data_IF_061955656963
#
_entry.id   IF_061955656963
#
_cell.length_a   1.000
_cell.length_b   1.000
_cell.length_c   1.000
_cell.angle_alpha   90.00
_cell.angle_beta   90.00
_cell.angle_gamma   90.00
#
_symmetry.space_group_name_H-M   'P 1'
#
loop_
_entity.id
_entity.type
_entity.pdbx_description
1 polymer ?
#
# COMPACT_ATOMS: atom_id res chain seq x y z
N UNK A 1 9.12 14.65 25.21
CA UNK A 1 8.78 13.60 25.49
C UNK A 1 8.55 12.89 24.33
N UNK A 2 7.82 12.83 23.42
CA UNK A 2 7.99 12.00 22.49
C UNK A 2 9.05 11.63 21.69
N UNK A 3 9.93 12.99 21.54
CA UNK A 3 11.28 13.29 21.29
C UNK A 3 12.24 13.43 22.18
N UNK A 4 13.77 13.35 22.38
CA UNK A 4 14.32 13.80 23.66
C UNK A 4 15.65 14.61 22.96
N UNK A 5 15.47 14.35 21.55
CA UNK A 5 16.74 15.43 21.06
C UNK A 5 15.96 16.61 20.61
N UNK A 6 15.21 17.07 21.15
CA UNK A 6 13.81 18.01 20.99
C UNK A 6 14.36 19.21 21.90
N UNK A 7 14.96 20.93 21.09
CA UNK A 7 15.10 21.66 22.49
C UNK A 7 14.04 22.35 22.44
N UNK A 8 13.04 21.83 21.68
CA UNK A 8 11.80 22.87 22.16
C UNK A 8 11.20 23.41 23.32
N UNK A 9 10.93 24.77 24.03
CA UNK A 9 10.00 25.04 24.77
C UNK A 9 8.98 24.63 25.60
N UNK A 10 8.89 24.64 26.38
CA UNK A 10 7.51 24.14 27.29
C UNK A 10 6.42 24.73 26.83
N UNK A 11 6.33 26.15 25.95
CA UNK A 11 5.40 27.13 25.79
C UNK A 11 5.56 27.05 24.09
N UNK A 12 5.97 26.04 23.62
CA UNK A 12 5.84 25.98 22.05
C UNK A 12 4.61 25.52 21.43
N UNK A 13 4.10 26.34 20.10
CA UNK A 13 2.55 26.10 20.04
C UNK A 13 2.97 24.79 18.94
N UNK A 14 1.90 23.59 19.47
CA UNK A 14 1.68 21.99 19.05
C UNK A 14 2.30 22.07 17.31
N UNK A 15 1.79 23.09 16.26
CA UNK A 15 2.23 22.94 15.27
C UNK A 15 3.46 23.56 14.60
N UNK A 16 4.64 23.92 15.71
CA UNK A 16 6.13 24.54 15.48
C UNK A 16 6.82 22.65 16.07
N UNK A 17 6.10 22.64 17.27
CA UNK A 17 6.88 21.15 17.59
C UNK A 17 7.41 20.01 16.75
N UNK A 18 8.66 19.29 16.69
CA UNK A 18 8.77 18.64 15.76
C UNK A 18 8.34 17.24 15.99
N UNK A 19 7.70 16.81 16.79
CA UNK A 19 7.20 15.06 16.39
C UNK A 19 5.80 15.88 15.96
N UNK A 20 4.87 17.20 15.89
CA UNK A 20 4.16 17.18 14.92
C UNK A 20 4.08 17.36 13.46
N UNK A 21 5.45 18.28 13.66
CA UNK A 21 5.86 18.49 12.03
C UNK A 21 6.39 17.30 11.20
N UNK A 22 6.88 16.63 11.48
CA UNK A 22 7.12 15.18 10.96
C UNK A 22 6.24 13.83 11.07
N UNK A 23 5.26 14.22 12.00
CA UNK A 23 3.97 13.57 11.27
C UNK A 23 4.05 12.20 12.53
N UNK A 24 5.05 11.99 13.56
CA UNK A 24 4.90 11.33 14.32
C UNK A 24 3.80 11.03 15.69
N UNK A 25 3.22 12.11 15.93
CA UNK A 25 2.13 12.78 16.68
C UNK A 25 0.78 13.04 15.58
N UNK A 26 -0.40 12.81 16.44
CA UNK A 26 -1.39 13.47 15.46
C UNK A 26 -2.56 13.55 17.37
N UNK A 27 -2.72 14.93 17.19
CA UNK A 27 -3.51 15.61 18.50
C UNK A 27 -5.22 15.73 17.95
N UNK A 28 -6.07 15.14 19.13
CA UNK A 28 -7.09 15.43 18.50
C UNK A 28 -8.29 17.07 18.70
N UNK A 29 -7.41 17.72 19.18
CA UNK A 29 -7.47 19.10 18.84
C UNK A 29 -7.42 19.64 17.78
N UNK A 30 -6.68 19.12 16.54
CA UNK A 30 -6.90 19.19 15.04
C UNK A 30 -8.24 19.56 14.56
N UNK A 31 -9.02 18.55 15.14
CA UNK A 31 -10.26 17.94 14.78
C UNK A 31 -11.43 19.37 15.77
N UNK A 32 -10.63 20.33 16.21
CA UNK A 32 -11.86 20.93 16.53
C UNK A 32 -11.55 22.02 15.76
N UNK A 33 -10.10 22.38 15.35
CA UNK A 33 -9.73 23.59 14.29
C UNK A 33 -10.98 22.88 12.76
N UNK A 34 -10.97 21.66 12.30
CA UNK A 34 -11.93 21.49 11.63
C UNK A 34 -13.22 21.81 11.48
N UNK A 35 -14.19 21.81 12.90
CA UNK A 35 -15.50 22.53 13.51
C UNK A 35 -15.39 23.33 12.90
N UNK A 36 -14.50 24.28 13.55
CA UNK A 36 -14.59 26.28 12.66
C UNK A 36 -14.17 25.97 11.33
N UNK A 37 -13.51 25.24 10.26
CA UNK A 37 -12.84 25.42 8.90
C UNK A 37 -14.52 24.69 8.21
N UNK A 38 -15.29 23.82 8.70
CA UNK A 38 -16.82 23.30 8.00
C UNK A 38 -17.61 24.60 8.09
N UNK A 39 -17.83 24.92 9.13
CA UNK A 39 -18.57 26.05 9.72
C UNK A 39 -18.61 27.30 8.47
N UNK A 40 -17.74 27.96 8.07
CA UNK A 40 -17.19 28.72 6.72
C UNK A 40 -16.99 28.36 5.22
N UNK A 41 -17.27 26.41 5.24
CA UNK A 41 -16.87 25.97 3.96
C UNK A 41 -17.56 24.50 4.10
N UNK A 42 -18.74 24.30 4.20
CA UNK A 42 -19.38 22.47 4.15
C UNK A 42 -18.25 21.63 3.16
N UNK A 43 -17.73 22.07 1.93
CA UNK A 43 -16.89 21.64 0.71
C UNK A 43 -15.63 20.93 1.66
N UNK A 44 -15.12 21.48 2.55
CA UNK A 44 -13.88 21.29 3.43
C UNK A 44 -14.06 19.78 4.33
N UNK A 45 -15.42 19.17 4.53
CA UNK A 45 -15.39 18.38 4.96
C UNK A 45 -15.48 17.10 3.98
N UNK A 46 -16.11 17.81 2.82
CA UNK A 46 -16.78 16.92 1.71
C UNK A 46 -15.21 16.34 1.36
N UNK A 47 -14.53 17.03 1.62
CA UNK A 47 -13.20 17.01 0.69
C UNK A 47 -12.39 16.04 1.18
N UNK A 48 -11.74 16.35 2.37
CA UNK A 48 -11.24 15.82 3.57
C UNK A 48 -11.63 14.27 3.36
N UNK A 49 -12.90 14.02 4.03
CA UNK A 49 -13.84 12.57 3.87
C UNK A 49 -13.49 11.97 3.06
N UNK A 50 -13.71 12.68 1.59
CA UNK A 50 -13.01 11.75 0.54
C UNK A 50 -11.87 11.39 0.73
N UNK A 51 -11.07 12.13 0.67
CA UNK A 51 -9.70 11.84 0.56
C UNK A 51 -9.08 10.84 1.66
N UNK A 52 -9.31 11.03 3.12
CA UNK A 52 -8.79 10.44 4.12
C UNK A 52 -9.69 8.72 4.14
N UNK A 53 -10.81 8.64 4.11
CA UNK A 53 -11.75 7.48 4.26
C UNK A 53 -11.71 6.50 2.84
N UNK A 54 -11.34 7.34 2.07
CA UNK A 54 -10.93 6.76 0.82
C UNK A 54 -12.20 6.57 -0.20
N UNK A 55 -13.06 7.88 0.18
CA UNK A 55 -14.25 7.89 -1.12
C UNK A 55 -15.53 7.05 -0.25
N UNK A 56 -15.85 6.98 1.05
CA UNK A 56 -17.06 7.08 1.89
C UNK A 56 -18.43 7.94 0.66
N UNK A 57 -18.86 7.17 -0.15
CA UNK A 57 -19.75 8.22 -0.94
C UNK A 57 -21.54 7.55 0.29
N UNK A 58 -22.51 8.38 -0.44
CA UNK A 58 -23.41 8.46 0.42
C UNK A 58 -24.36 7.25 0.42
N UNK A 59 -24.20 6.45 -0.73
CA UNK A 59 -24.61 5.13 -0.70
C UNK A 59 -23.84 4.07 0.00
N UNK A 60 -22.66 4.06 0.30
CA UNK A 60 -22.17 3.38 1.00
C UNK A 60 -22.82 3.36 2.93
N UNK A 61 -22.76 4.90 2.99
CA UNK A 61 -23.39 5.07 4.17
C UNK A 61 -24.40 4.38 4.65
N UNK A 62 -25.84 4.83 3.54
CA UNK A 62 -26.89 4.04 3.73
C UNK A 62 -26.83 2.35 3.64
N UNK A 63 -25.63 1.70 2.64
CA UNK A 63 -25.82 0.27 2.77
C UNK A 63 -24.89 -0.32 4.43
N UNK A 64 -24.22 0.78 5.02
CA UNK A 64 -23.89 0.27 6.30
C UNK A 64 -25.10 0.91 7.42
N UNK A 65 -25.61 1.48 7.07
CA UNK A 65 -26.43 1.81 8.50
C UNK A 65 -27.81 0.90 7.62
N UNK A 66 -27.61 -0.17 7.30
CA UNK A 66 -28.94 -1.12 6.97
C UNK A 66 -28.17 -2.95 7.40
N UNK A 67 -26.92 -2.66 7.45
CA UNK A 67 -26.13 -4.31 7.24
C UNK A 67 -25.37 -4.02 8.16
N UNK A 68 -24.92 -2.93 8.63
CA UNK A 68 -23.58 -2.47 9.86
C UNK A 68 -22.21 -3.51 9.23
N UNK A 69 -21.95 -3.65 7.95
CA UNK A 69 -20.93 -4.33 7.21
C UNK A 69 -20.93 -4.34 5.67
N UNK A 70 -19.76 -4.33 5.70
CA UNK A 70 -19.19 -4.16 4.00
C UNK A 70 -19.77 -5.94 3.67
N UNK A 71 -20.64 -5.47 2.45
CA UNK A 71 -20.85 -6.63 1.61
C UNK A 71 -20.52 -6.87 0.31
N UNK A 72 -19.89 -7.60 0.28
CA UNK A 72 -19.18 -8.06 -1.33
C UNK A 72 -20.32 -7.73 -3.02
N UNK A 73 -19.51 -6.99 -3.49
CA UNK A 73 -20.60 -7.23 -4.83
C UNK A 73 -19.80 -7.71 -5.96
N UNK A 74 -20.10 -8.41 -7.18
CA UNK A 74 -19.79 -8.87 -8.31
C UNK A 74 -19.06 -7.77 -9.17
N UNK A 75 -17.65 -7.88 -9.68
CA UNK A 75 -17.12 -7.04 -11.04
C UNK A 75 -18.26 -6.87 -11.86
N UNK A 76 -18.81 -5.64 -11.94
CA UNK A 76 -19.96 -4.97 -12.80
C UNK A 76 -18.91 -4.06 -13.02
N UNK A 77 -19.07 -3.38 -15.27
CA UNK A 77 -18.28 -2.43 -15.61
C UNK A 77 -18.07 -1.25 -14.64
N UNK A 78 -19.39 -0.83 -14.28
CA UNK A 78 -19.48 0.44 -12.88
C UNK A 78 -19.04 0.46 -12.09
N UNK A 79 -18.43 -1.02 -11.28
CA UNK A 79 -17.84 -1.17 -10.12
C UNK A 79 -16.43 -1.05 -10.23
N UNK A 80 -15.54 -1.60 -11.53
CA UNK A 80 -14.48 -1.51 -12.17
C UNK A 80 -14.61 0.01 -12.35
N UNK A 81 -14.83 1.22 -12.84
CA UNK A 81 -14.61 2.65 -13.08
C UNK A 81 -14.77 3.73 -11.67
N UNK A 82 -16.09 3.04 -10.47
CA UNK A 82 -15.20 3.06 -9.26
C UNK A 82 -14.33 2.87 -9.01
N UNK A 83 -13.20 2.49 -9.32
CA UNK A 83 -11.66 2.26 -8.66
C UNK A 83 -10.75 3.20 -9.55
N UNK A 84 -10.88 3.77 -10.42
CA UNK A 84 -10.45 4.67 -11.34
C UNK A 84 -10.07 6.31 -10.68
N UNK A 85 -9.98 6.36 -9.21
CA UNK A 85 -9.58 7.16 -8.17
C UNK A 85 -8.51 7.19 -8.30
N UNK A 86 -7.74 8.45 -8.08
CA UNK A 86 -6.58 9.27 -7.53
C UNK A 86 -6.06 8.51 -5.73
N UNK A 87 -4.77 7.69 -5.58
CA UNK A 87 -4.34 7.72 -4.52
C UNK A 87 -3.37 8.61 -3.79
N UNK A 88 -2.61 8.51 -2.48
CA UNK A 88 -2.25 9.13 -2.15
C UNK A 88 -1.00 8.33 -2.03
N UNK A 89 0.67 8.91 -2.18
CA UNK A 89 1.39 7.95 -2.88
C UNK A 89 2.58 8.94 -2.05
N UNK A 90 3.45 8.69 -1.67
CA UNK A 90 4.97 9.33 -1.49
C UNK A 90 5.98 9.06 -2.78
N UNK A 91 6.61 9.84 -3.84
CA UNK A 91 7.60 9.48 -4.51
C UNK A 91 8.95 9.96 -4.06
N UNK A 92 10.22 9.00 -4.35
CA UNK A 92 11.50 9.25 -3.62
C UNK A 92 11.58 10.02 -5.08
N UNK A 93 12.43 10.83 -4.64
CA UNK A 93 13.64 11.69 -5.87
C UNK A 93 15.15 10.78 -6.24
N UNK A 94 15.34 10.34 -5.30
CA UNK A 94 17.11 9.52 -5.48
C UNK A 94 16.52 8.53 -6.71
N UNK A 95 15.37 7.79 -6.71
CA UNK A 95 14.74 6.95 -7.27
C UNK A 95 13.85 7.03 -8.71
N UNK A 96 13.87 6.77 -10.06
CA UNK A 96 12.95 6.99 -10.62
C UNK A 96 12.81 7.97 -11.95
N UNK A 97 11.86 8.41 -12.77
CA UNK A 97 11.94 9.36 -13.53
C UNK A 97 11.78 10.89 -13.47
N UNK A 98 12.30 11.49 -12.42
CA UNK A 98 12.47 12.61 -11.13
C UNK A 98 13.66 12.74 -10.79
N UNK A 99 14.56 11.76 -10.93
CA UNK A 99 15.99 12.23 -10.23
C UNK A 99 17.04 12.95 -10.71
N UNK A 100 16.58 13.42 -12.55
CA UNK A 100 16.80 14.38 -12.99
C UNK A 100 17.01 15.43 -12.41
N UNK A 101 15.65 15.92 -11.86
CA UNK A 101 15.08 17.24 -10.75
C UNK A 101 15.70 17.16 -9.74
N UNK A 102 16.12 15.87 -9.23
CA UNK A 102 16.37 16.26 -7.56
C UNK A 102 17.59 16.57 -7.11
N UNK A 103 18.78 16.78 -8.23
CA UNK A 103 19.74 17.61 -8.61
C UNK A 103 20.06 19.14 -8.41
N UNK A 104 19.14 19.48 -7.62
CA UNK A 104 19.00 21.27 -7.33
C UNK A 104 18.16 21.86 -8.32
N UNK A 105 17.23 21.23 -8.70
CA UNK A 105 15.95 21.02 -9.64
C UNK A 105 14.85 22.14 -8.70
N UNK A 106 14.20 22.57 -9.44
CA UNK A 106 12.81 23.35 -9.11
C UNK A 106 11.32 22.44 -8.75
N UNK A 107 10.70 22.73 -8.02
CA UNK A 107 9.57 22.48 -7.33
C UNK A 107 8.69 22.29 -8.20
N UNK A 108 8.63 23.75 -9.52
CA UNK A 108 7.86 23.98 -10.32
C UNK A 108 8.01 23.37 -11.23
N UNK A 109 9.10 22.71 -11.73
CA UNK A 109 9.34 22.29 -13.07
C UNK A 109 8.72 20.53 -12.25
N UNK A 110 9.01 20.03 -11.48
CA UNK A 110 9.03 18.47 -10.85
C UNK A 110 7.40 18.65 -11.16
N UNK A 111 6.60 19.32 -11.01
CA UNK A 111 5.34 19.65 -10.83
C UNK A 111 4.66 19.76 -12.23
N UNK A 112 5.56 20.58 -12.70
CA UNK A 112 4.85 20.54 -14.24
C UNK A 112 5.17 18.81 -14.72
N UNK A 113 6.31 18.52 -14.76
CA UNK A 113 6.78 17.45 -15.68
C UNK A 113 5.94 15.93 -15.12
N UNK A 114 5.52 15.71 -13.93
CA UNK A 114 5.24 15.18 -13.43
C UNK A 114 3.44 15.20 -13.38
N UNK A 115 3.01 16.34 -13.82
CA UNK A 115 1.58 16.67 -14.31
C UNK A 115 1.01 16.26 -15.39
N UNK A 116 1.93 16.28 -16.37
CA UNK A 116 2.06 16.77 -17.76
C UNK A 116 2.23 15.11 -18.26
N UNK A 117 3.33 14.36 -17.38
CA UNK A 117 3.82 13.08 -18.61
C UNK A 117 2.87 11.95 -17.52
N UNK A 118 2.39 12.36 -15.98
CA UNK A 118 1.78 10.84 -15.44
C UNK A 118 0.57 11.62 -14.93
N UNK A 119 -0.09 12.21 -15.18
CA UNK A 119 -1.31 13.43 -14.33
C UNK A 119 -1.19 13.06 -12.88
N UNK A 120 0.15 13.51 -12.60
CA UNK A 120 0.68 13.04 -10.92
C UNK A 120 0.41 14.82 -10.69
N UNK A 121 -0.73 15.04 -9.47
CA UNK A 121 -0.84 16.29 -8.70
C UNK A 121 0.29 16.02 -7.41
N UNK A 122 1.21 16.44 -7.60
CA UNK A 122 2.79 17.05 -6.39
C UNK A 122 1.94 17.92 -5.32
N UNK A 123 1.73 18.02 -4.47
CA UNK A 123 1.32 18.95 -3.28
C UNK A 123 1.63 18.97 -2.19
N UNK A 124 3.33 18.68 -1.89
CA UNK A 124 4.18 18.53 -0.52
C UNK A 124 5.32 17.58 -0.50
N UNK A 125 6.29 18.15 0.14
CA UNK A 125 7.71 17.56 0.06
C UNK A 125 7.62 17.31 1.53
N UNK A 126 8.54 16.15 1.60
CA UNK A 126 8.58 15.48 3.01
C UNK A 126 10.06 15.55 3.00
N UNK A 127 10.92 16.49 3.67
CA UNK A 127 12.37 16.59 3.61
C UNK A 127 13.27 16.22 4.80
N UNK A 128 14.04 15.88 4.55
CA UNK A 128 15.01 14.89 5.97
C UNK A 128 15.69 16.66 6.66
N UNK A 129 15.15 16.75 7.96
CA UNK A 129 15.48 17.77 8.99
C UNK A 129 17.02 18.29 8.66
N UNK A 130 17.89 16.90 8.43
CA UNK A 130 19.71 17.73 8.19
C UNK A 130 19.81 17.45 6.96
N UNK A 131 19.18 18.01 6.08
CA UNK A 131 19.24 17.75 4.25
C UNK A 131 20.04 18.90 4.44
N UNK A 132 20.15 19.74 4.62
CA UNK A 132 21.25 21.14 4.74
C UNK A 132 21.98 21.40 6.01
N UNK A 133 22.40 20.02 6.52
CA UNK A 133 23.59 20.10 7.39
C UNK A 133 24.39 19.05 6.67
N UNK A 134 25.35 20.01 6.26
CA UNK A 134 26.46 18.97 5.81
C UNK A 134 27.63 18.14 6.46
N UNK A 135 26.80 17.39 7.55
CA UNK A 135 27.27 16.35 8.37
C UNK A 135 26.94 15.61 7.93
N UNK A 136 27.61 14.07 8.41
CA UNK A 136 26.70 13.01 8.63
C UNK A 136 26.10 12.38 9.44
N UNK A 137 25.25 13.25 9.56
CA UNK A 137 23.96 12.65 10.68
C UNK A 137 23.26 11.54 10.57
N UNK A 138 23.29 10.59 11.29
CA UNK A 138 22.26 9.48 11.13
C UNK A 138 20.25 9.76 11.30
N UNK A 139 20.21 11.38 11.66
CA UNK A 139 18.83 11.55 11.60
C UNK A 139 18.03 11.54 10.84
N UNK A 140 17.24 10.08 11.08
CA UNK A 140 15.69 9.91 9.49
C UNK A 140 14.85 10.82 10.11
N UNK A 141 14.31 11.63 10.52
CA UNK A 141 13.57 12.43 10.75
C UNK A 141 13.31 13.29 9.52
N UNK A 142 12.16 13.05 9.07
CA UNK A 142 11.27 14.50 7.99
C UNK A 142 10.40 15.32 8.67
N UNK A 143 10.46 16.13 8.01
CA UNK A 143 9.26 16.83 8.10
C UNK A 143 8.44 17.41 6.82
N UNK A 144 7.27 18.04 6.99
CA UNK A 144 6.77 18.62 5.78
C UNK A 144 6.26 19.49 5.72
N UNK A 145 6.52 19.76 4.11
CA UNK A 145 6.16 21.23 3.44
C UNK A 145 5.24 21.18 2.92
N UNK A 146 4.32 22.05 2.75
CA UNK A 146 2.93 21.70 2.08
C UNK A 146 2.82 23.17 0.78
N UNK A 147 2.57 22.86 -0.41
CA UNK A 147 2.44 23.73 -1.83
C UNK A 147 3.78 24.79 -1.46
N UNK A 148 5.00 24.36 -1.68
CA UNK A 148 6.16 24.83 -1.31
C UNK A 148 6.57 25.59 -3.16
N UNK A 149 7.12 27.10 -3.03
CA UNK A 149 7.13 27.74 -3.85
C UNK A 149 7.85 26.99 -5.56
N UNK A 150 7.38 27.61 -6.77
CA UNK A 150 8.05 27.20 -8.18
C UNK A 150 9.49 27.11 -8.02
N UNK A 151 10.40 28.03 -7.17
CA UNK A 151 11.64 28.43 -7.27
C UNK A 151 12.43 27.68 -6.16
N UNK A 152 11.27 26.88 -5.27
CA UNK A 152 12.11 26.13 -4.46
C UNK A 152 12.76 24.75 -4.81
N UNK A 153 13.88 24.99 -4.26
CA UNK A 153 15.11 24.04 -4.54
C UNK A 153 14.77 22.43 -4.46
N UNK A 154 14.88 21.26 -4.80
CA UNK A 154 14.65 19.76 -4.51
C UNK A 154 15.84 19.75 -3.83
N UNK A 155 16.56 18.30 -3.15
CA UNK A 155 17.26 17.56 -2.42
C UNK A 155 16.83 16.24 -3.00
N UNK A 156 18.09 15.70 -3.60
CA UNK A 156 17.92 14.17 -4.05
C UNK A 156 17.25 13.28 -3.16
N UNK A 157 17.48 13.53 -1.80
CA UNK A 157 16.73 12.69 -0.53
C UNK A 157 15.35 13.04 0.09
N UNK A 158 14.92 14.03 -0.91
CA UNK A 158 13.40 14.32 -0.76
C UNK A 158 12.54 13.03 -1.09
N UNK A 159 10.83 13.26 -0.40
CA UNK A 159 10.19 12.60 -0.75
C UNK A 159 8.83 13.51 -0.83
N UNK A 160 7.92 13.03 -2.26
CA UNK A 160 7.15 13.88 -2.34
C UNK A 160 5.96 13.51 -2.29
N UNK A 161 4.77 14.43 -1.84
CA UNK A 161 3.64 14.00 -1.82
C UNK A 161 3.21 14.00 -2.78
N UNK A 162 2.04 13.38 -3.24
CA UNK A 162 1.47 13.04 -4.87
C UNK A 162 0.14 12.66 -5.01
N UNK A 163 -1.06 12.60 -5.61
CA UNK A 163 -1.89 12.31 -5.97
C UNK A 163 -1.61 11.56 -7.33
N UNK A 164 -1.54 10.26 -6.99
CA UNK A 164 -1.19 9.33 -8.26
C UNK A 164 -2.72 8.76 -9.02
N UNK A 165 -3.04 9.05 -9.91
CA UNK A 165 -3.80 7.91 -11.23
C UNK A 165 -4.22 6.64 -10.65
N UNK A 166 -5.00 6.26 -10.54
CA UNK A 166 -5.01 4.21 -10.39
C UNK A 166 -4.81 3.97 -12.46
N UNK A 167 -3.39 3.31 -12.55
CA UNK A 167 -3.01 2.64 -13.14
C UNK A 167 -4.08 1.23 -13.68
N UNK A 168 -4.47 1.08 -14.61
CA UNK A 168 -5.50 0.38 -15.05
C UNK A 168 -3.95 -1.21 -15.78
N UNK A 169 -2.74 -0.69 -16.29
CA UNK A 169 -1.82 -1.43 -16.68
C UNK A 169 -0.60 -2.53 -15.52
N UNK A 170 -0.76 -1.67 -14.13
CA UNK A 170 0.13 -2.47 -13.04
C UNK A 170 -0.90 -3.52 -13.09
N UNK A 171 -1.71 -3.99 -12.99
CA UNK A 171 -2.65 -5.43 -13.21
C UNK A 171 -1.95 -6.51 -14.14
N UNK A 172 -1.70 -6.01 -15.20
CA UNK A 172 -1.05 -6.53 -16.40
C UNK A 172 0.53 -6.86 -16.41
N UNK A 173 1.18 -5.60 -16.20
CA UNK A 173 2.27 -5.31 -16.70
C UNK A 173 3.19 -6.87 -15.57
N UNK A 174 2.34 -7.72 -14.97
CA UNK A 174 3.65 -8.71 -14.45
C UNK A 174 3.36 -10.02 -15.07
N UNK A 175 2.76 -9.87 -16.07
CA UNK A 175 2.55 -10.80 -16.95
C UNK A 175 3.26 -10.77 -18.29
N UNK A 176 3.76 -9.89 -18.95
CA UNK A 176 4.64 -9.39 -20.38
C UNK A 176 5.94 -9.48 -20.22
N UNK A 177 6.53 -9.72 -19.25
CA UNK A 177 8.06 -9.72 -19.25
C UNK A 177 8.67 -11.34 -19.28
N UNK A 178 7.80 -12.03 -19.85
CA UNK A 178 8.31 -14.05 -19.80
C UNK A 178 8.14 -14.34 -20.89
N UNK A 179 7.86 -13.89 -22.20
CA UNK A 179 7.77 -14.47 -23.50
C UNK A 179 9.15 -13.84 -24.80
N UNK A 180 10.27 -13.77 -24.35
CA UNK A 180 11.51 -13.56 -25.50
C UNK A 180 11.32 -14.91 -26.20
N UNK A 181 10.84 -14.80 -27.19
CA UNK A 181 10.33 -16.23 -28.47
C UNK A 181 12.42 -16.50 -28.53
N UNK A 182 12.24 -18.07 -28.01
CA UNK A 182 12.73 -19.23 -28.58
C UNK A 182 12.30 -19.77 -29.68
N UNK A 183 12.86 -19.80 -30.97
CA UNK A 183 12.70 -20.54 -32.08
C UNK A 183 12.89 -21.96 -32.32
N UNK A 184 11.88 -22.50 -32.02
CA UNK A 184 12.56 -24.22 -32.19
C UNK A 184 13.13 -24.84 -33.80
N UNK A 185 14.13 -25.02 -33.32
CA UNK A 185 14.92 -25.77 -34.69
C UNK A 185 15.21 -27.31 -34.27
N UNK A 186 14.10 -28.02 -34.39
CA UNK A 186 14.41 -29.46 -34.46
C UNK A 186 15.23 -30.30 -35.34
N UNK A 187 16.39 -30.67 -34.79
CA UNK A 187 17.42 -31.27 -36.04
C UNK A 187 17.16 -33.11 -35.80
N UNK A 188 16.47 -33.48 -36.83
CA UNK A 188 16.20 -34.93 -36.63
C UNK A 188 17.41 -36.07 -37.46
N UNK A 189 18.37 -37.08 -37.01
CA UNK A 189 19.03 -37.99 -37.19
C UNK A 189 18.92 -39.53 -36.70
N UNK A 190 19.10 -40.93 -37.27
CA UNK A 190 18.04 -41.57 -37.35
C UNK A 190 19.35 -42.84 -37.58
N UNK A 191 19.25 -43.62 -36.86
CA UNK A 191 20.30 -45.05 -36.48
C UNK A 191 20.37 -45.70 -35.01
N UNK A 192 20.45 -47.10 -34.83
CA UNK A 192 20.40 -48.05 -35.59
C UNK A 192 20.24 -49.35 -34.94
N UNK A 193 20.81 -50.58 -35.46
CA UNK A 193 20.61 -51.96 -34.71
C UNK A 193 21.95 -52.06 -34.03
N UNK A 194 22.28 -53.17 -33.26
CA UNK A 194 21.71 -54.42 -33.13
C UNK A 194 21.57 -55.11 -31.33
N UNK A 195 21.19 -55.98 -31.19
CA UNK A 195 20.53 -56.96 -30.30
C UNK A 195 21.49 -57.15 -28.99
N UNK A 196 21.38 -57.56 -27.64
CA UNK A 196 20.80 -58.87 -27.09
C UNK A 196 20.11 -58.80 -25.81
N UNK A 197 19.68 -60.03 -25.52
CA UNK A 197 18.74 -60.58 -24.56
C UNK A 197 19.40 -61.53 -23.69
N UNK A 198 19.60 -61.29 -22.87
CA UNK A 198 18.63 -62.54 -20.97
C UNK A 198 18.66 -62.16 -20.31
N UNK A 199 18.20 -62.31 -18.57
CA UNK A 199 17.20 -63.57 -18.79
C UNK A 199 16.26 -63.12 -17.38
N UNK A 200 14.89 -63.43 -17.27
CA UNK A 200 14.23 -64.35 -16.17
C UNK A 200 13.91 -64.21 -14.93
N UNK A 201 12.93 -62.78 -14.68
CA UNK A 201 11.89 -63.54 -13.20
C UNK A 201 11.22 -62.59 -13.25
N UNK A 202 9.77 -62.08 -13.09
CA UNK A 202 8.65 -63.38 -12.47
C UNK A 202 8.68 -62.97 -10.92
N UNK A 203 8.38 -62.88 -10.17
CA UNK A 203 6.54 -62.76 -9.72
C UNK A 203 5.73 -61.59 -9.73
N UNK A 204 4.36 -61.73 -9.76
CA UNK A 204 3.34 -60.75 -9.29
C UNK A 204 2.70 -60.95 -7.97
N UNK A 205 2.29 -59.94 -7.34
CA UNK A 205 0.80 -59.78 -6.18
C UNK A 205 0.07 -58.89 -6.14
N UNK A 206 -1.20 -58.75 -6.28
CA UNK A 206 -1.92 -57.40 -5.81
C UNK A 206 -2.84 -58.03 -5.16
N UNK A 207 -3.48 -56.42 -4.56
CA UNK A 207 -4.77 -56.89 -3.55
C UNK A 207 -4.65 -56.92 -1.94
N UNK A 208 -5.12 -56.58 -0.95
CA UNK A 208 -6.07 -56.01 -1.16
C UNK A 208 -6.93 -54.90 -0.05
N UNK A 209 -7.73 -54.53 -0.22
CA UNK A 209 -8.66 -53.69 0.92
C UNK A 209 -9.02 -54.55 2.05
N UNK A 210 -8.60 -54.49 3.29
CA UNK A 210 -10.81 -54.57 3.63
C UNK A 210 -10.29 -53.64 5.34
N UNK A 211 -11.53 -53.64 6.37
CA UNK A 211 -12.77 -52.55 6.98
C UNK A 211 -12.69 -53.37 7.90
N UNK A 212 -13.27 -52.72 9.34
CA UNK A 212 -13.73 -53.30 10.55
C UNK A 212 -12.48 -53.78 12.09
N UNK A 213 -13.52 -53.61 12.95
CA UNK A 213 -14.01 -52.80 13.73
C UNK A 213 -13.99 -53.11 15.58
N UNK A 214 -14.66 -52.19 16.34
CA UNK A 214 -14.78 -52.25 17.73
C UNK A 214 -13.78 -52.94 18.47
N UNK A 215 -13.94 -52.15 19.76
CA UNK A 215 -14.24 -52.21 21.20
C UNK A 215 -13.86 -50.82 21.93
N UNK A 216 -14.48 -50.08 22.74
CA UNK A 216 -15.79 -50.18 23.53
C UNK A 216 -15.20 -50.44 25.31
N UNK A 217 -15.02 -49.96 25.95
CA UNK A 217 -15.95 -49.53 27.29
C UNK A 217 -16.36 -48.32 27.75
N UNK A 218 -17.40 -48.26 28.65
CA UNK A 218 -18.01 -47.18 29.56
C UNK A 218 -17.98 -47.37 30.91
N UNK A 219 -17.97 -45.86 31.52
CA UNK A 219 -18.58 -46.00 33.04
C UNK A 219 -18.19 -44.46 33.28
N UNK A 220 -18.36 -43.31 33.84
CA UNK A 220 -19.55 -43.27 34.39
C UNK A 220 -20.06 -42.18 35.37
N UNK A 221 -20.78 -40.91 35.23
CA UNK A 221 -21.96 -39.87 35.37
C UNK A 221 -22.63 -40.09 36.15
N UNK A 222 -22.13 -38.61 37.01
CA UNK A 222 -22.90 -37.77 37.79
C UNK A 222 -22.84 -36.52 37.95
N UNK A 223 -23.81 -35.60 37.24
CA UNK A 223 -25.22 -35.21 37.88
C UNK A 223 -24.74 -33.96 39.09
N UNK A 224 -25.00 -32.83 39.32
CA UNK A 224 -25.73 -31.88 40.07
C UNK A 224 -25.85 -30.63 39.20
N UNK A 225 -27.23 -30.28 39.67
CA UNK A 225 -28.03 -29.09 39.03
C UNK A 225 -27.98 -28.26 40.64
N UNK A 226 -27.97 -26.83 40.39
CA UNK A 226 -28.61 -26.25 40.77
C UNK A 226 -29.08 -24.62 40.26
N UNK A 227 -29.90 -24.15 40.35
CA UNK A 227 -31.18 -22.75 39.96
C UNK A 227 -30.59 -21.72 40.69
N UNK A 228 -31.05 -20.50 40.28
CA UNK A 228 -30.86 -18.84 41.03
C UNK A 228 -31.66 -18.79 41.69
N UNK A 229 -31.46 -17.61 42.67
CA UNK A 229 -32.26 -16.80 43.30
C UNK A 229 -31.55 -15.42 43.26
#
# INVERSE_FOLDING_TARGET
FLDQDDDDDPDTELYLTQPFACGTAFAVSVLDSLMSATYFNDNILTLIRTLVTGGATPELEGLLAEENALRGGYSTPQTLANRDRCRVAQLALYDGPFADLGDGGCYGDLFCKALKTYNMLCFGIYRLRDAHLNTQSQCTKRYVITNPPYAFELVPSDLIFCLMQFDHNAGHSRTSLCHSSHSSHSSSKKSSSVHSIPTANRTNRTKSRDLRDKQKKRHGLQMSQRKPT
#
